data_IF_275608686657
#
_entry.id   IF_275608686657
#
_cell.length_a   1.000
_cell.length_b   1.000
_cell.length_c   1.000
_cell.angle_alpha   90.00
_cell.angle_beta   90.00
_cell.angle_gamma   90.00
#
_symmetry.space_group_name_H-M   'P 1'
#
loop_
_entity.id
_entity.type
_entity.pdbx_description
1 polymer ?
#
# COMPACT_ATOMS: atom_id res chain seq x y z
N UNK A 1 6.55 -3.47 15.47
CA UNK A 1 5.85 -3.67 16.67
C UNK A 1 4.62 -2.19 17.03
N UNK A 2 5.75 -1.44 17.00
CA UNK A 2 5.11 -0.08 17.29
C UNK A 2 4.48 0.71 15.91
N UNK A 3 4.78 0.61 14.72
CA UNK A 3 3.88 1.73 13.94
C UNK A 3 2.36 0.32 14.03
N UNK A 4 2.33 -1.01 14.41
CA UNK A 4 0.90 -1.62 14.23
C UNK A 4 0.47 -1.44 15.51
N UNK A 5 1.13 -0.93 16.23
CA UNK A 5 0.11 -0.49 17.48
C UNK A 5 0.13 1.50 16.97
N UNK A 6 0.46 1.88 16.46
CA UNK A 6 -0.16 3.53 16.49
C UNK A 6 -1.15 3.07 15.51
N UNK A 7 -0.97 2.11 14.63
CA UNK A 7 -2.11 2.03 13.22
C UNK A 7 -3.72 1.27 13.72
N UNK A 8 -3.53 0.55 15.20
CA UNK A 8 -4.52 0.13 15.83
C UNK A 8 -5.22 0.95 16.91
N UNK A 9 -4.25 1.97 17.47
CA UNK A 9 -4.68 2.91 17.83
C UNK A 9 -5.66 3.85 17.28
N UNK A 10 -5.29 4.50 15.86
CA UNK A 10 -5.48 5.19 15.19
C UNK A 10 -7.10 4.50 14.45
N UNK A 11 -6.99 3.29 14.22
CA UNK A 11 -8.02 2.66 13.68
C UNK A 11 -9.45 2.44 14.93
N UNK A 12 -8.73 2.74 16.04
CA UNK A 12 -10.24 2.18 17.25
C UNK A 12 -10.73 3.74 17.55
N UNK A 13 -9.98 4.75 17.26
CA UNK A 13 -10.33 6.09 17.67
C UNK A 13 -11.25 6.57 16.47
N UNK A 14 -11.08 6.14 15.22
CA UNK A 14 -11.60 6.74 14.18
C UNK A 14 -12.86 5.83 14.14
N UNK A 15 -12.66 4.47 14.49
CA UNK A 15 -13.85 3.26 14.01
C UNK A 15 -15.22 4.26 15.37
N UNK A 16 -14.75 4.08 16.34
CA UNK A 16 -15.31 4.73 17.65
C UNK A 16 -15.96 5.93 17.13
N UNK A 17 -15.51 7.64 17.36
CA UNK A 17 -16.06 8.62 16.80
C UNK A 17 -16.47 8.34 15.96
N UNK A 18 -16.68 7.69 14.40
CA UNK A 18 -17.54 7.80 13.77
C UNK A 18 -18.83 6.68 13.87
N UNK A 19 -18.78 6.03 14.27
CA UNK A 19 -19.61 5.31 14.97
C UNK A 19 -20.94 5.88 15.68
N UNK A 20 -20.81 6.23 16.53
CA UNK A 20 -21.28 7.35 17.86
C UNK A 20 -21.94 8.62 16.96
N UNK A 21 -21.07 9.29 15.70
CA UNK A 21 -21.83 10.34 15.36
C UNK A 21 -22.81 9.58 14.11
N UNK A 22 -22.88 8.64 13.47
CA UNK A 22 -23.54 8.01 12.39
C UNK A 22 -24.77 7.77 13.17
N UNK A 23 -24.98 7.03 14.76
CA UNK A 23 -25.87 6.93 15.62
C UNK A 23 -26.45 7.48 16.14
N UNK A 24 -25.76 8.88 16.35
CA UNK A 24 -26.61 9.89 17.21
C UNK A 24 -27.91 10.42 16.49
N UNK A 25 -27.69 10.28 15.16
CA UNK A 25 -28.95 11.07 14.19
C UNK A 25 -29.79 9.73 14.11
N UNK A 26 -30.05 9.15 14.60
CA UNK A 26 -30.85 7.73 13.98
C UNK A 26 -31.97 7.46 15.72
N UNK A 27 -33.28 7.21 15.67
CA UNK A 27 -33.99 6.56 16.25
C UNK A 27 -33.24 5.32 16.86
N UNK A 28 -33.93 4.82 18.10
CA UNK A 28 -33.50 3.78 18.86
C UNK A 28 -34.20 2.50 17.38
N UNK A 29 -34.95 2.88 17.18
CA UNK A 29 -35.61 1.68 16.40
C UNK A 29 -34.77 1.50 14.82
N UNK A 30 -34.56 2.59 14.49
CA UNK A 30 -33.59 2.52 13.25
C UNK A 30 -32.33 1.88 13.17
N UNK A 31 -31.71 2.03 14.31
CA UNK A 31 -30.44 2.01 14.80
C UNK A 31 -29.63 0.31 14.10
N UNK A 32 -30.74 -0.44 13.78
CA UNK A 32 -30.36 -1.78 13.08
C UNK A 32 -29.78 -1.86 11.72
N UNK A 33 -31.05 -0.92 11.28
CA UNK A 33 -31.13 -0.90 9.66
C UNK A 33 -29.84 0.07 9.16
N UNK A 34 -29.69 1.21 10.41
CA UNK A 34 -28.73 2.09 9.66
C UNK A 34 -27.15 1.20 10.22
N UNK A 35 -26.92 0.47 10.95
CA UNK A 35 -25.78 0.08 11.10
C UNK A 35 -25.64 -1.28 10.10
N UNK A 36 -26.31 -1.50 9.42
CA UNK A 36 -26.10 -2.68 8.48
C UNK A 36 -25.54 -1.97 7.11
N UNK A 37 -26.29 -0.74 6.89
CA UNK A 37 -26.23 0.52 5.97
C UNK A 37 -24.46 0.71 6.10
N UNK A 38 -24.01 0.71 7.52
CA UNK A 38 -22.57 1.45 7.57
C UNK A 38 -21.90 0.30 7.55
N UNK A 39 -21.91 -0.86 7.77
CA UNK A 39 -21.10 -1.73 7.58
C UNK A 39 -21.09 -2.04 5.79
N UNK A 40 -21.92 -2.14 5.57
CA UNK A 40 -22.23 -2.20 3.87
C UNK A 40 -21.47 -1.22 2.92
N UNK A 41 -21.28 -0.01 3.29
CA UNK A 41 -20.67 1.05 2.64
C UNK A 41 -18.85 0.71 3.18
N UNK A 42 -18.64 0.51 4.31
CA UNK A 42 -17.25 0.08 5.14
C UNK A 42 -16.57 -1.14 4.32
N UNK A 43 -17.58 -1.75 4.19
CA UNK A 43 -17.13 -3.28 3.41
C UNK A 43 -16.83 -3.28 2.09
N UNK A 44 -17.70 -2.33 1.08
CA UNK A 44 -17.57 -1.68 0.03
C UNK A 44 -16.09 -0.91 -0.05
N UNK A 45 -16.01 -0.21 0.74
CA UNK A 45 -15.17 1.10 0.97
C UNK A 45 -13.53 0.27 0.86
N UNK A 46 -13.31 -0.36 1.95
CA UNK A 46 -12.37 -1.20 2.03
C UNK A 46 -11.85 -1.98 0.71
N UNK A 47 -12.90 -2.59 0.07
CA UNK A 47 -12.64 -3.74 -0.89
C UNK A 47 -11.98 -3.23 -2.23
N UNK A 48 -12.74 -1.56 -2.22
CA UNK A 48 -12.25 -0.87 -3.43
C UNK A 48 -11.11 -0.38 -3.28
N UNK A 49 -10.74 0.16 -1.82
CA UNK A 49 -9.33 0.82 -1.38
C UNK A 49 -8.54 -0.30 -1.76
N UNK A 50 -8.52 -1.41 -1.47
CA UNK A 50 -7.65 -2.66 -1.18
C UNK A 50 -7.06 -3.15 -2.79
N UNK A 51 -8.42 -2.49 -3.77
CA UNK A 51 -8.50 -3.21 -5.24
C UNK A 51 -7.22 -2.20 -6.14
N UNK A 52 -7.56 -0.77 -5.64
CA UNK A 52 -6.55 0.34 -6.25
C UNK A 52 -5.39 0.03 -5.99
N UNK A 53 -5.00 0.19 -4.32
CA UNK A 53 -4.12 -0.36 -4.25
C UNK A 53 -3.10 -1.49 -4.43
N UNK A 54 -3.81 -2.20 -4.27
CA UNK A 54 -3.20 -3.47 -5.26
C UNK A 54 -2.09 -3.46 -6.52
N UNK A 55 -3.74 -3.01 -7.39
CA UNK A 55 -3.61 -2.72 -8.81
C UNK A 55 -2.40 -1.81 -9.02
N UNK A 56 -2.55 -0.41 -8.36
CA UNK A 56 -1.32 0.78 -8.42
C UNK A 56 -0.12 0.10 -8.29
N UNK A 57 0.09 -0.90 -6.68
CA UNK A 57 1.22 -1.70 -6.32
C UNK A 57 1.93 -2.29 -7.89
N UNK A 58 0.83 -3.70 -8.19
CA UNK A 58 1.24 -4.44 -9.26
C UNK A 58 1.45 -3.64 -10.75
N UNK A 59 1.23 -2.52 -11.13
CA UNK A 59 1.66 -1.41 -12.28
C UNK A 59 3.37 -1.11 -12.03
N UNK A 60 2.67 -0.45 -10.86
CA UNK A 60 4.63 0.20 -10.23
C UNK A 60 5.30 -0.58 -10.39
N UNK A 61 4.86 -1.83 -9.73
CA UNK A 61 6.33 -2.83 -9.57
C UNK A 61 6.40 -3.31 -10.97
N UNK A 62 6.26 -3.71 -12.19
CA UNK A 62 6.20 -3.80 -13.25
C UNK A 62 7.06 -2.25 -14.08
N UNK A 63 6.71 -1.64 -13.69
CA UNK A 63 7.43 -0.17 -14.39
C UNK A 63 8.72 0.08 -13.71
N UNK A 64 8.65 -0.20 -12.40
CA UNK A 64 10.56 -0.42 -11.49
C UNK A 64 11.18 -1.73 -12.14
N UNK A 65 10.37 -2.34 -12.20
CA UNK A 65 11.12 -4.09 -12.90
C UNK A 65 11.87 -3.12 -14.32
N UNK A 66 11.19 -2.85 -14.98
CA UNK A 66 11.55 -2.50 -16.95
C UNK A 66 12.81 -1.43 -16.33
N UNK A 67 12.49 -0.45 -15.33
CA UNK A 67 13.47 0.97 -15.44
C UNK A 67 14.55 0.28 -14.75
N UNK A 68 14.57 -0.60 -13.67
CA UNK A 68 15.56 -1.36 -13.00
C UNK A 68 16.40 -2.71 -13.59
N UNK A 69 15.83 -3.11 -14.77
CA UNK A 69 16.30 -4.00 -15.84
C UNK A 69 16.65 -3.45 -16.93
N UNK A 70 16.31 -2.28 -17.39
CA UNK A 70 17.05 -1.62 -18.02
C UNK A 70 18.70 -1.32 -18.07
N UNK A 71 19.16 -1.06 -16.67
CA UNK A 71 20.28 -1.26 -16.14
C UNK A 71 21.07 -3.01 -16.25
N UNK A 72 20.28 -3.67 -16.53
CA UNK A 72 21.12 -4.97 -16.99
C UNK A 72 21.94 -4.84 -18.37
N UNK A 73 22.80 -4.19 -18.34
CA UNK A 73 23.94 -4.11 -19.44
C UNK A 73 24.97 -5.35 -19.17
N UNK A 74 25.28 -5.96 -19.88
CA UNK A 74 26.63 -7.12 -19.58
C UNK A 74 27.90 -6.24 -19.45
N UNK A 75 27.87 -4.96 -19.96
CA UNK A 75 28.82 -3.61 -19.98
C UNK A 75 29.12 -3.34 -18.59
N UNK A 76 28.35 -3.21 -17.55
CA UNK A 76 27.97 -2.60 -16.32
C UNK A 76 29.23 -3.13 -15.68
N UNK A 77 30.19 -1.84 -15.17
CA UNK A 77 31.06 -2.32 -13.99
C UNK A 77 30.77 -2.86 -12.69
N UNK A 78 29.33 -2.35 -12.36
CA UNK A 78 29.14 -2.53 -11.04
C UNK A 78 28.48 -4.10 -10.68
N UNK A 79 28.04 -4.61 -12.09
CA UNK A 79 27.55 -5.86 -12.57
C UNK A 79 28.73 -6.87 -11.99
N UNK A 80 30.10 -6.64 -12.71
CA UNK A 80 30.84 -7.08 -12.54
C UNK A 80 31.92 -7.09 -10.87
N UNK A 81 31.80 -6.27 -10.67
CA UNK A 81 32.11 -5.87 -9.17
C UNK A 81 31.09 -6.75 -8.16
N UNK A 82 30.32 -7.10 -8.34
CA UNK A 82 28.95 -7.64 -7.31
C UNK A 82 29.05 -9.50 -8.04
N UNK A 83 29.44 -9.51 -9.21
CA UNK A 83 29.53 -11.12 -9.85
C UNK A 83 30.86 -11.51 -9.02
N UNK A 84 31.58 -10.33 -9.10
CA UNK A 84 33.41 -10.92 -9.06
C UNK A 84 32.93 -10.46 -7.48
N UNK A 85 32.58 -10.63 -6.38
CA UNK A 85 32.87 -10.48 -4.85
C UNK A 85 31.33 -11.87 -4.23
N UNK A 86 31.02 -12.14 -5.60
CA UNK A 86 30.15 -13.07 -5.13
C UNK A 86 30.66 -15.01 -5.49
N UNK A 87 32.03 -14.94 -6.38
CA UNK A 87 32.84 -15.78 -7.02
C UNK A 87 32.19 -15.74 -8.04
N UNK A 88 31.06 -15.38 -8.84
CA UNK A 88 30.00 -16.25 -9.82
C UNK A 88 30.98 -15.18 -11.14
N UNK A 89 30.52 -15.80 -12.63
CA UNK A 89 31.08 -15.23 -13.70
C UNK A 89 29.16 -15.03 -13.94
N UNK A 90 29.64 -13.37 -14.55
CA UNK A 90 27.88 -12.88 -15.29
C UNK A 90 27.74 -13.36 -16.03
N UNK A 91 28.24 -14.50 -16.61
CA UNK A 91 27.54 -15.44 -17.76
C UNK A 91 27.07 -16.71 -17.26
N UNK A 92 27.25 -16.71 -15.29
CA UNK A 92 26.89 -17.85 -14.90
C UNK A 92 25.21 -17.83 -14.86
N UNK A 93 24.28 -19.39 -15.29
CA UNK A 93 23.18 -19.02 -15.03
C UNK A 93 22.91 -18.47 -13.53
N UNK A 94 23.46 -19.32 -13.07
CA UNK A 94 23.24 -19.07 -11.23
C UNK A 94 23.11 -17.57 -10.64
N UNK A 95 24.02 -16.86 -11.61
CA UNK A 95 23.93 -15.42 -10.85
C UNK A 95 22.79 -14.84 -11.40
N UNK A 96 22.73 -14.78 -12.63
CA UNK A 96 21.77 -14.24 -13.48
C UNK A 96 20.12 -14.38 -12.49
N UNK A 97 19.91 -15.78 -12.27
CA UNK A 97 18.85 -15.81 -11.79
C UNK A 97 18.57 -15.22 -9.98
N UNK A 98 20.13 -14.68 -9.87
CA UNK A 98 19.88 -14.24 -8.48
C UNK A 98 20.06 -12.82 -8.49
N UNK A 99 20.64 -12.34 -9.36
CA UNK A 99 20.11 -11.07 -9.97
C UNK A 99 18.88 -10.43 -10.28
N UNK A 100 18.11 -11.22 -10.83
CA UNK A 100 16.83 -11.35 -11.09
C UNK A 100 15.98 -10.92 -9.80
N UNK A 101 16.12 -12.16 -9.25
CA UNK A 101 15.70 -11.86 -7.42
C UNK A 101 15.90 -10.97 -7.01
N UNK A 102 16.98 -10.42 -6.82
CA UNK A 102 17.18 -9.27 -6.04
C UNK A 102 16.41 -8.25 -6.70
N UNK A 103 16.78 -7.89 -8.32
CA UNK A 103 16.07 -6.49 -8.47
C UNK A 103 14.24 -6.68 -8.48
N UNK A 104 13.69 -8.10 -8.62
CA UNK A 104 12.24 -8.43 -8.06
C UNK A 104 11.64 -8.06 -6.46
N UNK A 105 12.65 -8.27 -5.53
CA UNK A 105 12.53 -7.17 -4.49
C UNK A 105 12.51 -6.16 -4.28
N UNK A 106 13.87 -5.40 -5.08
CA UNK A 106 14.15 -4.18 -4.99
C UNK A 106 12.64 -3.17 -5.74
N UNK A 107 12.12 -4.00 -6.68
CA UNK A 107 11.27 -3.27 -7.79
C UNK A 107 10.17 -3.42 -7.25
N UNK A 108 9.36 -4.74 -6.36
CA UNK A 108 8.21 -4.66 -5.00
C UNK A 108 8.53 -3.40 -3.99
N UNK A 109 9.80 -3.82 -3.40
CA UNK A 109 9.84 -2.60 -2.55
C UNK A 109 9.71 -1.43 -2.81
N UNK A 110 9.96 -0.61 -3.85
CA UNK A 110 9.99 0.62 -4.56
C UNK A 110 8.27 1.13 -4.99
N UNK A 111 7.77 0.15 -5.22
CA UNK A 111 6.38 0.15 -5.40
C UNK A 111 5.70 -0.07 -4.46
N UNK A 112 5.93 -0.96 -3.04
CA UNK A 112 5.54 -0.99 -2.06
C UNK A 112 5.22 0.47 -1.25
N UNK A 113 6.62 1.45 -1.40
CA UNK A 113 6.40 2.67 -0.53
C UNK A 113 5.51 3.57 -1.54
N UNK A 114 6.04 3.76 -2.90
CA UNK A 114 4.73 4.93 -3.54
C UNK A 114 3.53 4.09 -3.18
N UNK A 115 3.09 3.25 -3.03
CA UNK A 115 1.89 2.57 -2.80
C UNK A 115 1.40 3.05 -1.30
N UNK A 116 1.89 3.03 -0.52
CA UNK A 116 2.37 3.59 0.99
C UNK A 116 1.77 5.10 1.00
N UNK A 117 2.63 5.83 0.12
CA UNK A 117 2.17 7.43 -0.20
C UNK A 117 1.19 7.42 -0.64
N UNK A 118 0.41 7.16 -1.54
CA UNK A 118 -0.43 6.99 -2.11
C UNK A 118 -1.76 7.13 -0.95
N UNK A 119 -1.47 5.89 -0.85
CA UNK A 119 -2.93 5.72 0.68
C UNK A 119 -2.36 7.00 1.35
N UNK A 120 -1.48 7.32 1.99
CA UNK A 120 -0.81 8.31 2.66
C UNK A 120 -1.35 9.79 2.45
N UNK A 121 -1.74 10.00 1.03
CA UNK A 121 -2.11 11.53 0.49
C UNK A 121 -3.21 11.01 0.52
N UNK A 122 -4.11 10.15 0.18
CA UNK A 122 -5.64 9.42 -0.10
C UNK A 122 -6.45 9.97 1.74
N UNK A 123 -5.85 9.31 2.89
CA UNK A 123 -5.75 10.23 3.72
C UNK A 123 -5.82 11.47 4.12
N UNK A 124 -5.23 11.60 3.95
CA UNK A 124 -4.78 13.38 3.74
C UNK A 124 -5.81 14.35 3.38
N UNK A 125 -5.98 13.41 2.36
CA UNK A 125 -7.24 14.29 1.58
C UNK A 125 -8.87 14.25 2.34
N UNK A 126 -8.78 13.08 2.71
CA UNK A 126 -9.82 12.80 3.95
C UNK A 126 -10.63 13.40 4.98
N UNK A 127 -9.13 14.22 5.60
CA UNK A 127 -9.01 15.11 6.84
C UNK A 127 -10.59 15.95 6.18
N UNK A 128 -10.35 16.90 5.73
CA UNK A 128 -10.98 17.51 5.30
C UNK A 128 -12.57 17.66 5.33
N UNK A 129 -12.85 16.55 4.57
CA UNK A 129 -14.24 16.21 4.36
C UNK A 129 -14.80 15.48 5.85
N UNK A 130 -13.97 15.35 6.79
CA UNK A 130 -14.64 14.65 8.61
C UNK A 130 -14.91 16.32 9.02
N UNK A 131 -14.04 17.29 8.56
CA UNK A 131 -14.49 18.61 9.08
C UNK A 131 -15.86 18.79 8.73
N UNK A 132 -16.08 19.04 7.05
CA UNK A 132 -17.72 19.18 6.30
C UNK A 132 -18.63 18.32 7.03
N UNK A 133 -18.62 17.28 7.76
CA UNK A 133 -19.50 16.46 8.09
C UNK A 133 -19.89 16.70 9.46
N UNK A 134 -19.57 17.53 10.33
CA UNK A 134 -19.57 18.34 11.65
C UNK A 134 -19.91 19.90 10.93
N UNK A 135 -20.76 19.96 10.62
CA UNK A 135 -21.19 21.55 10.41
C UNK A 135 -22.53 21.24 10.10
N UNK A 136 -23.42 20.52 10.99
CA UNK A 136 -24.85 21.21 11.36
C UNK A 136 -24.95 20.79 12.64
#
# INVERSE_FOLDING_TARGET
>A
MMPSMIQGMGLGLTFSTLSTLAYMTLPKEQSVAGASIFNLFRTIGSSFGISIATTYQYRDGQQQWHALGEGFNPYNPVLHDWAAKQGLSITDPAALEQYQSMLHQQSQMVAFVHTFQLVGVMFVIMMPMLVFIRSK
#
